data_IF_050544712950
#
_entry.id   IF_050544712950
#
_cell.length_a   1.000
_cell.length_b   1.000
_cell.length_c   1.000
_cell.angle_alpha   90.00
_cell.angle_beta   90.00
_cell.angle_gamma   90.00
#
_symmetry.space_group_name_H-M   'P 1'
#
loop_
_entity.id
_entity.type
_entity.pdbx_description
1 polymer ?
#
# COMPACT_ATOMS: atom_id res chain seq x y z
N UNK A 1 -9.88 -22.21 13.43
CA UNK A 1 -9.79 -20.82 13.96
C UNK A 1 -8.84 -20.20 13.70
N UNK A 2 -8.71 -18.73 12.99
CA UNK A 2 -7.51 -18.02 13.02
C UNK A 2 -6.50 -18.37 11.75
N UNK A 3 -7.19 -17.72 10.92
CA UNK A 3 -6.11 -17.39 9.36
C UNK A 3 -6.97 -15.99 8.50
N UNK A 4 -7.85 -15.15 9.83
CA UNK A 4 -8.22 -14.49 9.06
C UNK A 4 -7.74 -12.98 9.27
N UNK A 5 -6.75 -13.31 10.09
CA UNK A 5 -6.28 -11.62 10.70
C UNK A 5 -5.43 -11.22 9.64
N UNK A 6 -4.63 -12.15 8.73
CA UNK A 6 -3.80 -11.40 7.93
C UNK A 6 -4.47 -10.79 6.68
N UNK A 7 -5.51 -11.07 6.23
CA UNK A 7 -6.61 -10.78 5.11
C UNK A 7 -6.92 -9.32 5.08
N UNK A 8 -7.26 -9.15 6.89
CA UNK A 8 -7.63 -7.87 6.92
C UNK A 8 -6.72 -6.65 7.45
N UNK A 9 -5.77 -6.69 7.29
CA UNK A 9 -4.18 -6.49 7.33
C UNK A 9 -4.16 -5.62 5.76
N UNK A 10 -4.01 -4.31 6.02
CA UNK A 10 -4.04 -3.55 4.59
C UNK A 10 -2.71 -3.64 3.84
N UNK A 11 -2.14 -5.12 4.17
CA UNK A 11 -0.57 -5.18 3.19
C UNK A 11 -0.37 -4.46 1.69
N UNK A 12 -1.51 -4.71 1.01
CA UNK A 12 -1.86 -3.30 -0.06
C UNK A 12 -1.45 -2.31 0.25
N UNK A 13 -1.48 -1.55 1.01
CA UNK A 13 -0.67 -0.24 1.28
C UNK A 13 0.97 -0.21 1.56
N UNK A 14 1.42 -1.17 2.04
CA UNK A 14 3.31 -1.29 1.93
C UNK A 14 3.83 -1.51 0.72
N UNK A 15 4.29 -0.57 0.46
CA UNK A 15 4.87 -0.55 -1.14
C UNK A 15 6.46 -1.24 -0.56
N UNK A 16 7.52 -0.59 -1.45
CA UNK A 16 8.53 -0.91 -1.43
C UNK A 16 9.14 0.53 -1.31
N UNK A 17 10.28 0.86 -1.12
CA UNK A 17 10.65 2.24 -0.81
C UNK A 17 11.29 2.71 -1.90
N UNK A 18 10.90 2.43 -3.13
CA UNK A 18 11.01 2.93 -4.55
C UNK A 18 9.76 3.06 -5.38
N UNK A 19 8.53 2.73 -4.29
CA UNK A 19 7.23 3.36 -4.62
C UNK A 19 6.80 1.79 -5.34
N UNK A 20 7.55 1.03 -6.12
CA UNK A 20 6.89 -0.18 -6.55
C UNK A 20 6.43 -0.54 -5.97
N UNK A 21 5.07 -1.58 -6.59
CA UNK A 21 4.74 -3.10 -6.12
C UNK A 21 5.42 -4.29 -5.93
N UNK A 22 5.13 -5.33 -5.23
CA UNK A 22 5.88 -6.85 -5.32
C UNK A 22 5.33 -7.20 -6.69
N UNK A 23 6.41 -7.39 -7.43
CA UNK A 23 5.80 -8.17 -8.48
C UNK A 23 5.07 -9.06 -9.41
N UNK A 24 5.02 -10.17 -8.28
CA UNK A 24 3.98 -11.16 -7.90
C UNK A 24 3.05 -10.82 -7.80
N UNK A 25 2.43 -9.74 -7.37
CA UNK A 25 1.64 -9.22 -6.65
C UNK A 25 0.67 -7.98 -7.38
N UNK A 26 1.77 -7.49 -7.94
CA UNK A 26 1.46 -6.02 -8.57
C UNK A 26 0.05 -6.02 -9.20
N UNK A 27 -0.80 -6.92 -9.76
CA UNK A 27 -1.89 -6.91 -10.20
C UNK A 27 -3.35 -6.52 -9.15
N UNK A 28 -3.04 -7.39 -8.03
CA UNK A 28 -3.91 -7.60 -6.83
C UNK A 28 -3.51 -6.39 -5.79
N UNK A 29 -2.21 -6.01 -6.03
CA UNK A 29 -1.63 -4.38 -5.01
C UNK A 29 -2.61 -3.10 -5.58
N UNK A 30 -2.40 -3.02 -7.05
CA UNK A 30 -2.69 -2.06 -7.72
C UNK A 30 -4.60 -1.70 -7.98
N UNK A 31 -4.60 -3.29 -8.38
CA UNK A 31 -6.37 -3.48 -7.67
C UNK A 31 -7.28 -2.55 -6.78
N UNK A 32 -5.96 -3.47 -5.51
CA UNK A 32 -6.54 -2.90 -4.17
C UNK A 32 -6.25 -1.23 -4.02
N UNK A 33 -5.48 -0.80 -4.19
CA UNK A 33 -5.07 0.30 -4.38
C UNK A 33 -5.81 1.19 -4.78
N UNK A 34 -5.86 1.01 -6.47
CA UNK A 34 -7.62 1.72 -6.94
C UNK A 34 -8.51 1.64 -6.40
N UNK A 35 -9.22 0.67 -6.01
CA UNK A 35 -10.39 0.89 -4.68
C UNK A 35 -10.62 1.75 -3.93
N UNK A 36 -8.83 1.78 -3.02
CA UNK A 36 -8.81 3.00 -2.18
C UNK A 36 -8.48 4.20 -2.60
N UNK A 37 -8.32 4.93 -4.11
CA UNK A 37 -8.68 5.87 -4.28
C UNK A 37 -6.80 6.49 -4.73
N UNK A 38 -5.99 5.34 -4.38
CA UNK A 38 -4.19 5.69 -5.15
C UNK A 38 -4.34 5.56 -6.02
N UNK A 39 -3.72 6.49 -6.74
CA UNK A 39 -3.35 6.93 -8.25
C UNK A 39 -2.02 5.94 -8.51
N UNK A 40 -1.93 5.42 -9.24
CA UNK A 40 -0.10 4.61 -9.86
C UNK A 40 -0.30 4.92 -11.13
N UNK A 41 1.30 5.62 -11.20
CA UNK A 41 1.58 6.21 -12.58
C UNK A 41 2.79 5.38 -13.03
N UNK A 42 2.75 5.06 -14.44
CA UNK A 42 3.96 3.82 -14.64
C UNK A 42 3.68 2.62 -13.75
N UNK A 43 3.04 2.46 -13.22
CA UNK A 43 2.99 1.23 -12.18
C UNK A 43 3.62 1.50 -10.58
N UNK A 44 4.06 2.30 -10.51
CA UNK A 44 4.56 2.99 -9.22
C UNK A 44 3.61 4.16 -8.55
N UNK A 45 3.29 3.85 -7.13
CA UNK A 45 2.90 4.51 -6.62
C UNK A 45 3.68 5.74 -5.81
N UNK A 46 2.60 7.71 -6.14
CA UNK A 46 3.57 8.55 -5.56
C UNK A 46 3.94 8.28 -4.35
N UNK A 47 5.00 7.92 -4.06
CA UNK A 47 5.27 7.76 -2.49
C UNK A 47 5.37 9.17 -1.71
N UNK A 48 5.48 10.34 -2.45
CA UNK A 48 5.76 11.86 -2.26
C UNK A 48 3.72 12.48 -1.52
N UNK A 49 3.27 12.18 -2.49
CA UNK A 49 1.82 11.91 -2.33
C UNK A 49 1.03 11.51 -1.18
N UNK A 50 1.27 10.32 -0.77
CA UNK A 50 0.69 8.98 0.05
C UNK A 50 1.15 8.41 1.03
N UNK A 51 2.79 9.01 1.24
CA UNK A 51 3.18 9.08 2.59
C UNK A 51 2.68 9.21 3.92
N UNK A 52 2.16 8.59 4.84
CA UNK A 52 1.43 8.88 5.66
C UNK A 52 2.90 8.94 7.01
N UNK A 53 2.92 10.21 7.49
CA UNK A 53 3.81 10.33 8.50
C UNK A 53 2.84 9.38 9.74
N UNK A 54 3.68 8.79 10.63
CA UNK A 54 3.16 8.48 11.76
C UNK A 54 2.82 9.74 12.27
N UNK A 55 1.48 10.28 12.74
CA UNK A 55 1.49 11.44 13.67
C UNK A 55 2.29 11.43 14.98
N UNK A 56 3.61 12.63 14.56
CA UNK A 56 4.55 12.38 16.08
C UNK A 56 3.95 12.47 17.62
N UNK A 57 2.99 11.32 18.11
CA UNK A 57 3.24 11.32 19.56
C UNK A 57 3.71 12.57 20.01
N UNK A 58 3.19 13.62 20.55
CA UNK A 58 3.61 14.64 21.61
C UNK A 58 4.13 13.87 22.59
N UNK A 59 5.24 13.89 23.15
CA UNK A 59 5.88 13.51 23.97
C UNK A 59 7.02 14.23 24.68
#
# INVERSE_FOLDING_TARGET
MLAEEGADLPWHRILRSDGAPTPRLVREQLSRLRAGGVVSVRQKVDLREYRRYPETGDA
#
